data_IF_891817564975
#
_entry.id   IF_891817564975
#
_cell.length_a   1.000
_cell.length_b   1.000
_cell.length_c   1.000
_cell.angle_alpha   90.00
_cell.angle_beta   90.00
_cell.angle_gamma   90.00
#
_symmetry.space_group_name_H-M   'P 1'
#
loop_
_entity.id
_entity.type
_entity.pdbx_description
1 polymer ?
#
# COMPACT_ATOMS: atom_id res chain seq x y z
N UNK A 1 -30.83 50.49 22.29
CA UNK A 1 -30.85 51.70 21.31
C UNK A 1 -30.60 51.04 19.45
N UNK A 2 -31.64 51.38 18.47
CA UNK A 2 -31.56 50.85 17.60
C UNK A 2 -30.66 52.23 16.85
N UNK A 3 -29.92 51.97 15.43
CA UNK A 3 -31.16 51.78 14.23
C UNK A 3 -30.44 50.95 13.14
N UNK A 4 -30.99 50.68 12.32
CA UNK A 4 -31.20 49.93 11.20
C UNK A 4 -30.62 50.86 10.03
N UNK A 5 -30.07 50.02 9.15
CA UNK A 5 -29.91 51.28 7.96
C UNK A 5 -30.00 49.81 6.47
N UNK A 6 -31.62 49.79 6.36
CA UNK A 6 -31.53 49.05 5.02
C UNK A 6 -31.18 50.17 3.65
N UNK A 7 -30.16 49.16 2.85
CA UNK A 7 -29.89 49.33 1.25
C UNK A 7 -30.69 49.08 0.43
N UNK A 8 -31.45 48.99 -0.34
CA UNK A 8 -32.02 48.61 -1.79
C UNK A 8 -30.95 48.58 -2.78
N UNK A 9 -30.99 47.54 -3.31
CA UNK A 9 -29.83 47.34 -4.66
C UNK A 9 -31.15 47.25 -5.81
N UNK A 10 -30.99 48.17 -6.54
CA UNK A 10 -31.95 48.25 -7.75
C UNK A 10 -31.61 47.17 -8.78
N UNK A 11 -32.27 46.44 -9.35
CA UNK A 11 -32.40 45.34 -10.46
C UNK A 11 -32.45 45.67 -11.90
N UNK A 12 -30.87 46.33 -12.64
CA UNK A 12 -31.03 46.68 -13.93
C UNK A 12 -31.04 45.24 -15.15
N UNK A 13 -32.50 45.05 -15.30
CA UNK A 13 -32.71 44.38 -16.68
C UNK A 13 -32.04 44.61 -17.80
N UNK A 14 -31.53 44.61 -18.38
CA UNK A 14 -30.77 44.49 -19.95
C UNK A 14 -30.94 43.79 -21.00
N UNK A 15 -32.01 44.08 -21.65
CA UNK A 15 -32.68 43.58 -22.88
C UNK A 15 -31.53 43.04 -23.63
N UNK A 16 -31.18 42.49 -24.43
CA UNK A 16 -30.08 42.31 -25.33
C UNK A 16 -31.37 42.08 -26.47
N UNK A 17 -31.31 42.83 -26.94
CA UNK A 17 -32.21 42.06 -28.97
C UNK A 17 -30.96 41.61 -29.96
N UNK A 18 -31.40 40.45 -30.22
CA UNK A 18 -30.43 39.90 -31.10
C UNK A 18 -31.33 39.70 -32.18
N UNK A 19 -30.50 41.05 -33.42
CA UNK A 19 -31.11 41.06 -34.77
C UNK A 19 -31.15 39.64 -35.40
N UNK A 20 -31.25 39.17 -36.22
CA UNK A 20 -31.02 38.09 -36.94
C UNK A 20 -31.13 38.11 -38.69
N UNK A 21 -30.41 38.27 -38.74
CA UNK A 21 -30.02 38.94 -40.68
C UNK A 21 -30.36 37.38 -41.05
N UNK A 22 -31.45 37.23 -42.00
CA UNK A 22 -31.58 36.22 -43.10
C UNK A 22 -30.26 36.27 -43.99
N UNK A 23 -30.36 35.12 -43.86
CA UNK A 23 -28.69 35.07 -45.04
C UNK A 23 -29.63 34.37 -46.31
N UNK A 24 -29.97 35.49 -47.69
CA UNK A 24 -30.00 34.23 -48.83
C UNK A 24 -29.58 33.59 -49.81
N UNK A 25 -29.84 32.02 -49.66
CA UNK A 25 -29.72 30.78 -50.65
C UNK A 25 -29.75 30.96 -51.97
N UNK A 26 -28.48 30.25 -52.41
CA UNK A 26 -29.45 30.90 -54.28
C UNK A 26 -30.09 29.55 -54.09
N UNK A 27 -30.78 29.20 -55.19
CA UNK A 27 -31.62 28.42 -55.36
C UNK A 27 -30.45 27.28 -56.29
N UNK A 28 -30.35 25.57 -56.32
CA UNK A 28 -30.31 25.06 -57.32
C UNK A 28 -29.21 24.28 -56.16
N UNK A 29 -28.52 23.57 -55.00
CA UNK A 29 -28.65 22.46 -54.85
C UNK A 29 -28.80 21.63 -53.83
N UNK A 30 -29.16 20.26 -54.41
CA UNK A 30 -29.40 19.02 -53.56
C UNK A 30 -28.70 19.21 -52.13
N UNK A 31 -29.63 18.51 -51.42
CA UNK A 31 -28.63 17.88 -50.19
C UNK A 31 -28.24 16.83 -50.33
N UNK A 32 -26.55 16.83 -50.31
CA UNK A 32 -25.68 15.94 -49.85
C UNK A 32 -26.35 15.41 -48.70
N UNK A 33 -26.26 14.18 -48.95
CA UNK A 33 -26.36 12.82 -47.74
C UNK A 33 -25.64 13.04 -46.97
N UNK A 34 -25.36 13.04 -45.57
CA UNK A 34 -25.03 13.10 -43.97
C UNK A 34 -24.48 11.76 -44.42
N UNK A 35 -23.16 11.33 -44.43
CA UNK A 35 -22.35 10.89 -43.96
C UNK A 35 -22.62 10.81 -42.57
N UNK A 36 -22.72 8.98 -41.69
CA UNK A 36 -22.81 9.14 -40.52
C UNK A 36 -21.41 9.57 -40.43
N UNK A 37 -22.01 10.79 -39.44
CA UNK A 37 -20.58 11.11 -38.46
C UNK A 37 -20.07 10.32 -37.37
N UNK A 38 -18.98 9.54 -38.06
CA UNK A 38 -18.22 8.86 -36.73
C UNK A 38 -18.83 9.36 -35.18
N UNK A 39 -20.02 8.28 -34.33
CA UNK A 39 -19.60 8.57 -33.08
C UNK A 39 -18.65 8.21 -32.99
N UNK A 40 -17.48 9.47 -32.35
CA UNK A 40 -16.42 8.68 -31.86
C UNK A 40 -16.87 8.47 -30.32
N UNK A 41 -17.15 7.28 -30.06
CA UNK A 41 -17.47 6.72 -28.52
C UNK A 41 -16.77 7.38 -27.80
N UNK A 42 -16.52 8.09 -26.21
CA UNK A 42 -16.11 8.39 -25.49
C UNK A 42 -14.81 7.54 -25.05
N UNK A 43 -14.23 7.53 -25.45
CA UNK A 43 -12.97 6.88 -24.60
C UNK A 43 -13.19 6.39 -23.16
N UNK A 44 -13.31 5.32 -22.68
CA UNK A 44 -13.51 5.04 -21.16
C UNK A 44 -12.77 5.55 -20.52
N UNK A 45 -13.34 6.64 -19.60
CA UNK A 45 -12.15 7.55 -19.13
C UNK A 45 -11.82 6.87 -18.18
N UNK A 46 -10.91 6.29 -17.89
CA UNK A 46 -9.77 5.74 -17.46
C UNK A 46 -10.62 4.88 -15.99
N UNK A 47 -10.94 3.58 -15.91
CA UNK A 47 -12.20 3.03 -14.75
C UNK A 47 -11.09 3.77 -13.75
N UNK A 48 -12.07 4.49 -12.97
CA UNK A 48 -11.79 4.83 -11.46
C UNK A 48 -11.57 3.21 -10.67
N UNK A 49 -10.09 2.43 -10.88
CA UNK A 49 -10.54 1.19 -10.02
C UNK A 49 -10.63 1.25 -8.62
N UNK A 50 -11.79 0.94 -8.50
CA UNK A 50 -12.39 0.54 -7.39
C UNK A 50 -11.55 -0.41 -6.28
N UNK A 51 -11.21 0.27 -4.91
CA UNK A 51 -9.72 0.17 -4.33
C UNK A 51 -10.55 -1.11 -3.67
N UNK A 52 -9.79 -2.78 -3.47
CA UNK A 52 -10.20 -3.44 -2.54
C UNK A 52 -9.94 -3.28 -1.32
N UNK A 53 -11.19 -3.73 -0.41
CA UNK A 53 -11.56 -3.43 1.15
C UNK A 53 -9.86 -3.42 1.98
N UNK A 54 -9.02 -4.40 1.38
CA UNK A 54 -7.27 -4.70 1.67
C UNK A 54 -6.90 -3.44 1.58
N UNK A 55 -6.80 -3.27 0.47
CA UNK A 55 -6.15 -1.84 -0.02
C UNK A 55 -6.88 -0.35 0.95
N UNK A 56 -7.60 -0.44 1.20
CA UNK A 56 -8.31 0.94 1.86
C UNK A 56 -7.67 0.45 3.01
N UNK A 57 -7.75 -0.64 3.93
CA UNK A 57 -7.11 -0.88 5.08
C UNK A 57 -6.01 -0.51 5.20
N UNK A 58 -5.25 -1.36 4.77
CA UNK A 58 -3.50 -0.94 4.18
C UNK A 58 -2.72 0.35 4.35
N UNK A 59 -3.50 1.05 2.77
CA UNK A 59 -2.93 1.80 2.26
C UNK A 59 -1.53 1.77 1.90
N UNK A 60 -1.62 2.81 0.66
CA UNK A 60 -0.08 2.45 -0.24
C UNK A 60 0.83 3.86 0.79
N UNK A 61 1.51 3.81 1.79
CA UNK A 61 2.08 3.93 2.70
C UNK A 61 3.43 4.14 2.09
N UNK A 62 4.53 4.61 1.68
CA UNK A 62 5.84 4.62 1.02
C UNK A 62 6.87 4.11 2.20
N UNK A 63 7.01 3.07 1.93
CA UNK A 63 8.32 2.39 2.58
C UNK A 63 9.67 2.32 1.98
N UNK A 64 10.95 1.92 2.48
CA UNK A 64 12.21 2.09 1.89
C UNK A 64 12.41 0.26 2.33
N UNK A 65 13.29 -0.36 1.58
CA UNK A 65 13.66 -1.64 1.45
C UNK A 65 15.06 -1.97 2.08
N UNK A 66 16.10 -2.36 2.39
CA UNK A 66 17.22 -2.64 2.36
C UNK A 66 18.33 -2.30 1.25
N UNK A 67 17.94 -1.78 0.13
CA UNK A 67 18.32 -1.59 -1.18
C UNK A 67 18.12 0.17 -1.69
N UNK A 68 17.56 0.72 -0.84
CA UNK A 68 16.73 1.99 -0.64
C UNK A 68 15.79 2.27 -1.60
N UNK A 69 14.80 1.22 -1.84
CA UNK A 69 13.83 1.30 -2.91
C UNK A 69 12.76 1.80 -2.39
N UNK A 70 12.03 2.23 -2.86
CA UNK A 70 11.06 2.95 -2.55
C UNK A 70 9.51 1.51 -2.65
N UNK A 71 8.94 1.25 -1.77
CA UNK A 71 7.88 0.16 -1.69
C UNK A 71 6.36 0.53 -1.30
N UNK A 72 5.02 0.51 -1.69
CA UNK A 72 4.34 0.59 -1.21
C UNK A 72 3.85 -0.10 -0.46
N UNK A 73 3.11 0.05 0.89
CA UNK A 73 2.81 -0.98 2.05
C UNK A 73 1.99 -2.33 1.04
N UNK A 74 0.86 -1.25 0.63
CA UNK A 74 -0.10 -2.26 0.52
C UNK A 74 0.22 -3.29 -0.95
N UNK A 75 0.53 -2.12 -2.17
CA UNK A 75 0.40 -3.06 -2.99
C UNK A 75 2.16 -3.58 -3.64
N UNK A 76 2.78 -2.97 -3.18
CA UNK A 76 4.38 -4.02 -3.37
C UNK A 76 4.78 -4.92 -2.46
N UNK A 77 4.53 -5.09 -0.85
CA UNK A 77 4.51 -5.66 0.27
C UNK A 77 3.25 -6.47 0.56
N UNK A 78 2.08 -6.42 0.37
CA UNK A 78 1.40 -7.53 0.55
C UNK A 78 0.39 -7.88 -0.11
N UNK A 79 -0.22 -6.88 -1.21
CA UNK A 79 -1.14 -7.39 -2.17
C UNK A 79 -0.45 -9.13 -3.15
N UNK A 80 -1.27 -9.26 -3.18
CA UNK A 80 -1.37 -11.20 -3.95
C UNK A 80 -0.05 -11.86 -2.95
N UNK A 81 -0.22 -11.70 -1.93
CA UNK A 81 1.00 -12.63 -1.08
C UNK A 81 0.96 -13.37 0.16
N UNK A 82 1.53 -14.41 0.18
CA UNK A 82 2.11 -14.96 1.48
C UNK A 82 2.99 -14.39 2.06
N UNK A 83 2.87 -13.88 3.45
CA UNK A 83 3.97 -12.93 4.20
C UNK A 83 4.11 -13.49 5.42
N UNK A 84 5.02 -13.45 5.73
CA UNK A 84 5.33 -13.86 7.38
C UNK A 84 6.31 -12.31 7.93
N UNK A 85 5.86 -11.42 9.14
CA UNK A 85 5.97 -10.20 9.19
C UNK A 85 6.42 -10.40 11.01
N UNK A 86 7.58 -9.62 10.78
CA UNK A 86 7.96 -9.12 12.09
C UNK A 86 8.57 -8.34 12.46
N UNK A 87 8.53 -7.73 13.78
CA UNK A 87 9.10 -6.72 14.09
C UNK A 87 10.56 -6.46 14.91
N UNK A 88 11.52 -5.78 14.55
CA UNK A 88 12.64 -5.65 15.12
C UNK A 88 13.42 -3.64 14.98
N UNK A 89 14.38 -4.26 15.45
CA UNK A 89 15.33 -2.88 15.30
C UNK A 89 17.00 -3.17 15.20
N UNK A 90 17.65 -2.70 14.78
CA UNK A 90 19.18 -3.40 14.22
C UNK A 90 20.02 -3.23 15.41
N UNK A 91 19.15 -2.21 16.58
CA UNK A 91 20.08 -2.29 17.86
C UNK A 91 19.73 -2.89 18.97
N UNK A 92 19.23 -3.85 18.65
CA UNK A 92 18.14 -4.60 19.49
C UNK A 92 19.41 -6.10 19.89
N UNK A 93 19.18 -6.37 20.73
CA UNK A 93 20.39 -7.22 21.62
C UNK A 93 19.58 -8.28 22.37
N UNK A 94 18.44 -8.07 22.70
CA UNK A 94 17.74 -9.13 23.58
C UNK A 94 16.56 -10.70 22.54
N UNK A 95 15.63 -9.98 22.25
CA UNK A 95 14.22 -10.98 21.42
C UNK A 95 14.91 -11.34 19.92
N UNK A 96 15.03 -10.22 19.54
CA UNK A 96 14.92 -9.91 17.92
C UNK A 96 16.12 -10.88 17.56
N UNK A 97 17.44 -11.28 17.56
CA UNK A 97 18.30 -12.05 17.17
C UNK A 97 17.34 -13.59 17.36
N UNK A 98 17.25 -13.76 18.25
CA UNK A 98 16.80 -15.48 18.19
C UNK A 98 15.69 -15.44 17.11
N UNK A 99 14.96 -14.17 17.03
CA UNK A 99 13.56 -14.48 16.41
C UNK A 99 14.14 -14.39 14.91
N UNK A 100 14.81 -13.76 14.52
CA UNK A 100 15.56 -13.79 13.31
C UNK A 100 16.01 -15.07 12.62
N UNK A 101 16.93 -15.54 13.39
CA UNK A 101 17.08 -16.87 13.80
C UNK A 101 16.07 -17.84 13.58
N UNK A 102 14.78 -18.10 13.47
CA UNK A 102 14.03 -18.91 13.50
C UNK A 102 13.54 -18.67 12.14
N UNK A 103 13.67 -16.84 11.71
CA UNK A 103 13.40 -16.49 10.41
C UNK A 103 14.13 -17.66 9.34
N UNK A 104 15.28 -17.00 10.00
CA UNK A 104 16.66 -17.74 8.94
C UNK A 104 16.38 -19.13 8.47
N UNK A 105 15.34 -20.08 9.44
CA UNK A 105 15.53 -21.42 9.20
C UNK A 105 14.24 -21.66 8.71
N UNK A 106 13.12 -20.70 8.98
CA UNK A 106 12.21 -20.39 7.93
C UNK A 106 11.97 -20.03 6.25
N UNK A 107 13.21 -19.63 6.18
CA UNK A 107 13.96 -19.30 4.92
C UNK A 107 14.18 -20.36 4.08
N UNK A 108 14.74 -21.29 4.97
CA UNK A 108 15.63 -22.58 4.89
C UNK A 108 14.99 -23.56 4.04
N UNK A 109 14.02 -23.83 4.99
CA UNK A 109 12.87 -24.57 5.05
C UNK A 109 11.85 -23.98 3.72
N UNK A 110 11.37 -23.14 3.31
CA UNK A 110 10.55 -22.48 2.49
C UNK A 110 11.34 -22.80 0.89
N UNK A 111 12.73 -22.73 0.91
CA UNK A 111 14.22 -22.76 -0.05
C UNK A 111 13.43 -22.01 -1.08
N UNK A 112 13.29 -22.68 -2.17
CA UNK A 112 13.19 -21.78 -3.92
C UNK A 112 11.40 -20.81 -3.87
N UNK A 113 11.04 -21.65 -2.99
CA UNK A 113 9.15 -20.83 -2.75
C UNK A 113 9.48 -19.20 -2.10
N UNK A 114 10.70 -19.38 -1.21
CA UNK A 114 10.96 -18.06 -0.91
C UNK A 114 11.06 -17.16 -2.29
N UNK A 115 10.44 -15.54 -2.20
CA UNK A 115 9.96 -14.73 -2.90
C UNK A 115 9.26 -14.84 -3.95
N UNK A 116 8.53 -16.17 -4.11
CA UNK A 116 7.83 -16.73 -5.15
C UNK A 116 6.29 -16.94 -4.58
N UNK A 117 6.09 -17.97 -3.83
CA UNK A 117 4.71 -18.34 -2.86
C UNK A 117 4.90 -17.57 -1.48
N UNK A 118 5.96 -17.27 -0.61
CA UNK A 118 5.95 -16.50 0.58
C UNK A 118 7.17 -15.65 0.55
N UNK A 119 7.13 -14.75 1.33
CA UNK A 119 7.90 -13.52 1.70
C UNK A 119 8.32 -13.26 3.22
N UNK A 120 9.01 -13.55 3.66
CA UNK A 120 9.74 -12.62 5.09
C UNK A 120 10.17 -11.51 4.92
N UNK A 121 9.09 -10.48 5.93
CA UNK A 121 8.98 -9.36 6.11
C UNK A 121 9.31 -8.74 7.30
N UNK A 122 10.62 -7.93 7.46
CA UNK A 122 11.02 -7.59 8.97
C UNK A 122 10.95 -5.65 8.72
N UNK A 123 10.09 -5.59 9.50
CA UNK A 123 9.91 -4.08 9.88
C UNK A 123 10.47 -3.28 10.96
N UNK A 124 11.10 -2.77 10.74
CA UNK A 124 12.07 -1.41 11.84
C UNK A 124 11.32 -1.18 12.42
N UNK A 125 10.77 -1.25 14.04
CA UNK A 125 10.52 -0.15 15.06
C UNK A 125 11.38 1.21 15.29
N UNK A 126 12.11 1.24 14.64
CA UNK A 126 12.74 2.80 15.18
C UNK A 126 13.89 3.39 13.83
N UNK A 127 13.03 3.55 12.56
CA UNK A 127 13.09 4.15 11.56
C UNK A 127 14.34 5.05 11.12
N UNK A 128 14.23 5.99 12.69
CA UNK A 128 15.22 6.92 12.27
C UNK A 128 16.47 6.80 12.90
N UNK A 129 17.08 5.60 13.71
CA UNK A 129 18.09 5.24 13.20
C UNK A 129 18.27 3.83 12.27
N UNK A 130 17.17 3.21 11.69
CA UNK A 130 17.18 1.52 10.69
C UNK A 130 17.71 2.39 9.54
N UNK A 131 18.85 3.40 9.04
CA UNK A 131 19.00 3.16 7.35
C UNK A 131 18.70 2.01 6.81
N UNK A 132 18.61 1.96 5.26
CA UNK A 132 18.91 1.02 5.11
C UNK A 132 19.60 0.33 4.44
N UNK A 133 21.15 1.30 4.87
CA UNK A 133 22.08 0.30 5.19
C UNK A 133 22.64 -0.31 6.09
N UNK A 134 21.98 -0.09 7.64
CA UNK A 134 21.61 -0.66 8.41
C UNK A 134 20.98 -1.74 8.40
N UNK A 135 19.74 -1.66 7.59
CA UNK A 135 18.85 -3.11 7.40
C UNK A 135 19.99 -3.73 6.81
N UNK A 136 20.73 -3.54 5.37
CA UNK A 136 21.24 -4.32 4.29
C UNK A 136 22.42 -5.36 5.47
N UNK A 137 23.22 -4.67 6.30
CA UNK A 137 24.19 -5.38 7.23
C UNK A 137 23.36 -5.89 8.06
N UNK A 138 22.50 -5.66 8.76
CA UNK A 138 21.58 -6.62 9.18
C UNK A 138 21.10 -8.10 8.96
N UNK A 139 20.83 -7.92 7.74
CA UNK A 139 20.25 -8.83 7.08
C UNK A 139 21.28 -10.02 6.87
N UNK A 140 22.66 -9.45 6.55
CA UNK A 140 23.59 -10.41 6.34
C UNK A 140 24.06 -11.02 7.44
N UNK A 141 23.87 -10.96 8.36
CA UNK A 141 24.29 -11.47 9.71
C UNK A 141 23.26 -12.74 10.52
N UNK A 142 21.96 -12.87 9.38
CA UNK A 142 20.89 -13.81 8.92
C UNK A 142 20.91 -14.63 7.49
N UNK A 143 22.10 -14.28 6.90
CA UNK A 143 22.30 -15.07 5.89
C UNK A 143 21.00 -14.84 4.69
N UNK A 144 20.09 -13.81 4.55
CA UNK A 144 19.06 -13.00 4.13
C UNK A 144 19.23 -13.10 2.60
N UNK A 145 18.55 -13.78 1.95
CA UNK A 145 17.87 -14.26 0.65
C UNK A 145 17.00 -13.33 -0.25
N UNK A 146 16.92 -13.08 -1.45
CA UNK A 146 15.94 -13.02 -2.30
C UNK A 146 14.30 -13.15 -1.71
N UNK A 147 13.91 -12.20 -1.26
CA UNK A 147 12.28 -13.05 -0.43
C UNK A 147 11.58 -12.36 0.56
N UNK A 148 13.37 -12.03 1.61
CA UNK A 148 13.51 -11.72 2.61
C UNK A 148 13.87 -10.02 2.49
N UNK A 149 12.68 -9.20 2.98
CA UNK A 149 12.72 -7.83 2.71
C UNK A 149 12.77 -7.24 4.34
N UNK A 150 13.55 -6.09 4.66
CA UNK A 150 13.92 -5.43 5.63
C UNK A 150 13.67 -4.36 5.21
N UNK A 151 12.27 -3.86 5.63
CA UNK A 151 11.55 -1.91 5.59
C UNK A 151 12.05 -1.46 6.63
N UNK A 152 12.23 -0.11 6.00
CA UNK A 152 12.06 1.29 7.16
C UNK A 152 11.41 2.61 6.50
N UNK A 153 11.72 3.57 6.56
CA UNK A 153 11.08 4.74 5.62
C UNK A 153 10.69 5.91 6.70
N UNK A 154 10.29 6.86 6.53
CA UNK A 154 9.50 7.80 7.09
C UNK A 154 9.11 7.54 8.68
N UNK A 155 8.95 7.89 9.28
CA UNK A 155 8.56 7.59 10.80
C UNK A 155 6.99 7.24 10.60
N UNK A 156 6.37 8.33 10.02
CA UNK A 156 5.05 8.57 10.11
C UNK A 156 4.14 7.46 9.48
N UNK A 157 5.00 7.21 8.30
CA UNK A 157 4.88 5.94 7.12
C UNK A 157 4.90 4.26 7.71
N UNK A 158 6.34 4.13 8.54
CA UNK A 158 6.34 3.13 9.26
C UNK A 158 5.31 3.08 10.79
N UNK A 159 5.34 3.95 11.40
CA UNK A 159 3.78 3.84 12.24
C UNK A 159 2.92 3.42 11.75
N UNK A 160 2.59 4.28 10.67
CA UNK A 160 0.89 3.28 10.33
C UNK A 160 1.08 2.38 9.61
N UNK A 161 1.96 2.09 8.82
CA UNK A 161 1.88 0.49 8.61
C UNK A 161 1.74 -0.55 9.73
N UNK A 162 2.97 0.02 10.76
CA UNK A 162 2.72 -1.20 11.91
C UNK A 162 1.66 -0.68 12.97
N UNK A 163 1.00 0.23 12.49
CA UNK A 163 -0.78 0.51 13.15
C UNK A 163 -1.53 -0.78 12.66
N UNK A 164 -1.65 -1.18 11.43
CA UNK A 164 -2.46 -1.62 10.37
C UNK A 164 -2.00 -2.72 10.32
N UNK A 165 -1.00 -3.10 11.10
CA UNK A 165 -0.51 -4.57 11.55
C UNK A 165 -0.80 -4.51 12.87
N UNK A 166 -1.07 -3.66 13.61
CA UNK A 166 -1.66 -4.07 15.14
C UNK A 166 -0.27 -3.99 15.61
N UNK A 167 0.97 -4.02 15.22
CA UNK A 167 2.27 -4.04 15.99
C UNK A 167 2.85 -2.49 16.48
N UNK A 168 2.04 -1.19 16.37
CA UNK A 168 2.68 -0.23 16.40
C UNK A 168 3.13 0.03 17.83
N UNK A 169 4.22 0.31 18.57
CA UNK A 169 4.29 0.87 19.69
C UNK A 169 4.78 2.31 19.65
N UNK A 170 4.23 2.96 21.06
CA UNK A 170 5.01 4.21 21.26
C UNK A 170 6.71 4.24 21.30
N UNK A 171 7.20 3.33 22.06
CA UNK A 171 8.82 2.70 22.17
C UNK A 171 9.16 1.67 21.83
N UNK A 172 10.49 2.05 20.90
CA UNK A 172 10.50 0.92 20.16
C UNK A 172 11.01 -0.63 21.10
N UNK A 173 11.56 -0.14 22.63
CA UNK A 173 11.86 -0.92 23.70
C UNK A 173 10.50 -1.85 24.27
N UNK A 174 9.27 -1.41 23.56
CA UNK A 174 7.99 -1.95 23.76
C UNK A 174 7.36 -3.33 22.88
N UNK A 175 8.56 -3.07 21.37
CA UNK A 175 7.69 -4.30 20.64
C UNK A 175 7.81 -5.72 20.91
N UNK A 176 6.56 -6.24 20.16
CA UNK A 176 6.28 -7.33 20.68
C UNK A 176 6.93 -8.32 19.88
N UNK A 177 7.43 -9.83 20.34
CA UNK A 177 8.10 -10.83 19.69
C UNK A 177 6.75 -11.73 19.35
N UNK A 178 5.83 -10.99 18.11
CA UNK A 178 4.91 -11.67 17.39
C UNK A 178 5.17 -11.64 16.02
N UNK A 179 4.90 -12.66 15.81
CA UNK A 179 5.13 -12.97 13.88
C UNK A 179 3.49 -13.16 13.47
N UNK A 180 3.22 -11.98 12.26
CA UNK A 180 2.33 -12.38 11.75
C UNK A 180 2.33 -13.30 10.65
N UNK A 181 1.40 -14.02 10.11
CA UNK A 181 1.41 -14.54 8.72
C UNK A 181 0.31 -14.37 8.20
N UNK A 182 0.39 -14.18 7.31
CA UNK A 182 -0.61 -13.47 6.07
C UNK A 182 -0.61 -14.14 4.93
N UNK A 183 -2.10 -14.70 4.56
CA UNK A 183 -2.56 -14.94 3.43
C UNK A 183 -3.28 -13.47 2.84
N UNK A 184 -2.53 -12.53 1.76
CA UNK A 184 -3.89 -11.66 1.48
C UNK A 184 -4.94 -11.97 0.96
N UNK A 185 -4.52 -12.11 -0.28
CA UNK A 185 -5.60 -13.08 -1.23
C UNK A 185 -6.92 -13.95 -0.72
N UNK A 186 -6.25 -14.69 0.33
CA UNK A 186 -7.40 -15.01 1.02
C UNK A 186 -7.90 -13.99 2.45
N UNK A 187 -7.87 -12.94 2.72
CA UNK A 187 -8.27 -12.24 3.66
C UNK A 187 -7.40 -12.77 5.18
N UNK A 188 -6.51 -14.06 5.16
CA UNK A 188 -6.07 -14.89 6.06
C UNK A 188 -5.16 -14.41 7.22
N UNK A 189 -5.25 -13.79 8.51
CA UNK A 189 -3.97 -13.26 9.20
C UNK A 189 -4.46 -14.29 10.59
N UNK A 190 -2.63 -14.82 10.64
CA UNK A 190 -2.48 -15.31 11.79
C UNK A 190 -1.84 -14.75 12.48
N UNK A 191 -1.83 -15.20 14.22
CA UNK A 191 -0.40 -14.57 15.22
C UNK A 191 0.67 -15.88 15.03
N UNK A 192 1.63 -15.60 15.48
CA UNK A 192 2.50 -16.72 16.18
C UNK A 192 3.31 -16.01 17.07
N UNK A 193 4.01 -16.97 17.91
CA UNK A 193 4.96 -16.64 18.64
C UNK A 193 6.51 -16.55 18.28
N UNK A 194 7.33 -15.51 18.21
CA UNK A 194 8.69 -15.27 17.39
C UNK A 194 9.52 -16.14 17.87
N UNK A 195 9.24 -16.74 19.06
CA UNK A 195 10.33 -17.43 20.05
C UNK A 195 9.77 -18.98 20.24
N UNK A 196 8.78 -19.19 18.91
CA UNK A 196 8.19 -20.38 18.62
C UNK A 196 9.81 -21.21 18.17
N UNK A 197 9.61 -22.62 18.28
CA UNK A 197 10.43 -23.41 17.30
C UNK A 197 10.13 -23.28 15.68
N UNK A 198 11.19 -22.64 15.00
CA UNK A 198 10.75 -22.62 13.50
C UNK A 198 10.45 -23.46 12.52
N UNK A 199 10.18 -24.99 13.58
CA UNK A 199 9.25 -25.74 12.53
C UNK A 199 7.65 -26.01 13.03
N UNK A 200 7.40 -25.28 14.13
CA UNK A 200 5.98 -24.87 14.59
C UNK A 200 5.76 -23.62 13.66
N UNK A 201 6.40 -22.58 13.57
CA UNK A 201 6.30 -21.53 12.53
C UNK A 201 6.09 -21.98 10.90
N UNK A 202 6.60 -23.39 10.80
CA UNK A 202 7.10 -23.11 9.72
C UNK A 202 5.67 -23.92 9.35
N UNK A 203 5.22 -24.93 10.34
CA UNK A 203 3.17 -25.25 9.95
C UNK A 203 2.73 -24.47 9.62
N UNK A 204 2.50 -23.21 10.58
CA UNK A 204 1.58 -22.04 10.22
C UNK A 204 1.47 -21.67 8.87
N UNK A 205 3.18 -21.37 8.20
CA UNK A 205 3.52 -20.40 6.66
C UNK A 205 2.72 -21.77 6.19
N UNK A 206 3.21 -23.07 6.14
CA UNK A 206 2.35 -23.83 5.13
C UNK A 206 0.40 -24.20 4.91
N UNK A 207 0.65 -24.36 6.55
CA UNK A 207 -1.39 -24.19 6.54
C UNK A 207 -1.99 -23.21 5.87
N UNK A 208 -0.92 -22.01 6.09
CA UNK A 208 -1.21 -20.25 5.29
C UNK A 208 -1.37 -20.75 3.76
N UNK A 209 -0.18 -21.35 2.64
CA UNK A 209 0.20 -21.44 1.90
C UNK A 209 -0.96 -22.65 1.04
N UNK A 210 -1.63 -23.44 1.86
CA UNK A 210 -2.02 -24.73 1.40
C UNK A 210 -3.71 -24.53 1.34
N UNK A 211 -4.30 -22.89 2.22
CA UNK A 211 -5.12 -22.10 1.77
C UNK A 211 -5.44 -21.28 0.80
N UNK A 212 -4.80 -21.81 -0.58
CA UNK A 212 -4.78 -20.60 -1.56
C UNK A 212 -5.76 -21.76 -2.46
#
# INVERSE_FOLDING_TARGET
>A
MKPKFLSAVILLLGIVSFSVKGQDQPPGQKPKPLEPSSLQQPEPAASARVRSAAEKYFSDVELINQDGQKMRFYSDVLKDKVVVINTFFTSCTGVCPPINRNLEKVQEALGDRLGKDAFLISMSVDPETDTPSRLKEYGRRFHARPGWIFLTGKKENVDWALYKLGQYVPAKEGHTNIIIIGNEPKGLWKKAFGLAKADELMKIVEDALNDR
#
